data_IF_218865419736
#
_entry.id   IF_218865419736
#
_cell.length_a   1.000
_cell.length_b   1.000
_cell.length_c   1.000
_cell.angle_alpha   90.00
_cell.angle_beta   90.00
_cell.angle_gamma   90.00
#
_symmetry.space_group_name_H-M   'P 1'
#
loop_
_entity.id
_entity.type
_entity.pdbx_description
1 polymer ?
#
# COMPACT_ATOMS: atom_id res chain seq x y z
N UNK A 1 9.80 4.64 24.93
CA UNK A 1 8.48 4.75 24.05
C UNK A 1 8.49 5.17 22.77
N UNK A 2 9.03 6.25 22.66
CA UNK A 2 9.67 7.21 21.20
C UNK A 2 10.20 6.01 20.54
N UNK A 3 11.15 5.43 20.87
CA UNK A 3 12.01 4.47 19.63
C UNK A 3 11.14 2.99 19.05
N UNK A 4 10.13 3.07 19.85
CA UNK A 4 9.21 1.64 19.09
C UNK A 4 7.98 2.03 17.88
N UNK A 5 7.73 3.53 18.37
CA UNK A 5 6.73 3.85 17.36
C UNK A 5 8.12 4.03 15.72
N UNK A 6 8.90 4.90 16.28
CA UNK A 6 9.83 5.62 15.43
C UNK A 6 10.55 3.60 14.54
N UNK A 7 10.87 2.87 15.25
CA UNK A 7 10.76 1.05 14.61
C UNK A 7 9.46 1.02 13.82
N UNK A 8 8.27 0.95 14.14
CA UNK A 8 7.26 0.56 13.48
C UNK A 8 6.89 0.95 12.35
N UNK A 9 7.33 2.63 12.37
CA UNK A 9 6.96 3.44 11.11
C UNK A 9 7.93 3.24 10.50
N UNK A 10 9.02 3.54 10.44
CA UNK A 10 10.13 3.49 9.64
C UNK A 10 10.75 2.49 9.05
N UNK A 11 10.78 1.48 10.05
CA UNK A 11 11.24 0.17 9.56
C UNK A 11 12.46 -0.47 9.86
N UNK A 12 13.13 -1.73 9.83
CA UNK A 12 14.08 -2.29 10.56
C UNK A 12 15.93 -1.85 9.68
N UNK A 13 15.47 -1.31 8.51
CA UNK A 13 16.35 -1.05 7.36
C UNK A 13 17.31 0.11 8.10
N UNK A 14 16.47 0.60 8.60
CA UNK A 14 17.07 2.50 8.92
C UNK A 14 16.93 2.79 10.30
N UNK A 15 16.20 2.19 10.94
CA UNK A 15 15.93 2.45 12.65
C UNK A 15 16.66 1.44 13.32
N UNK A 16 17.88 1.99 13.78
CA UNK A 16 19.12 1.20 15.05
C UNK A 16 18.34 0.74 16.15
N UNK A 17 16.94 0.75 16.55
CA UNK A 17 16.21 0.26 17.59
C UNK A 17 15.95 -1.02 18.28
N UNK A 18 15.77 -1.10 19.42
CA UNK A 18 15.46 -2.78 19.79
C UNK A 18 14.39 -3.16 18.77
N UNK A 19 13.75 -2.55 18.06
CA UNK A 19 12.68 -2.80 17.31
C UNK A 19 12.69 -4.36 16.24
N UNK A 20 14.07 -4.34 16.24
CA UNK A 20 14.77 -5.79 15.29
C UNK A 20 14.67 -6.98 15.97
N UNK A 21 14.39 -6.94 17.41
CA UNK A 21 14.73 -8.05 18.11
C UNK A 21 13.36 -8.62 18.57
N UNK A 22 12.45 -8.20 18.23
CA UNK A 22 11.33 -8.66 18.75
C UNK A 22 10.03 -8.83 17.92
N UNK A 23 9.22 -9.84 17.75
CA UNK A 23 8.17 -10.04 16.83
C UNK A 23 6.76 -9.05 17.50
N UNK A 24 6.90 -7.98 16.59
CA UNK A 24 5.45 -7.34 16.85
C UNK A 24 4.57 -7.52 16.06
N UNK A 25 3.74 -8.69 15.56
CA UNK A 25 2.52 -8.79 15.07
C UNK A 25 1.26 -8.48 16.00
N UNK A 26 1.43 -8.27 16.92
CA UNK A 26 0.04 -7.66 17.82
C UNK A 26 -0.38 -6.02 17.24
N UNK A 27 0.92 -5.30 17.35
CA UNK A 27 0.46 -3.80 16.47
C UNK A 27 0.15 -3.91 15.05
N UNK A 28 0.38 -4.62 14.39
CA UNK A 28 -0.16 -4.85 12.82
C UNK A 28 -1.81 -5.43 13.06
N UNK A 29 -1.99 -6.28 13.82
CA UNK A 29 -3.09 -6.75 14.15
C UNK A 29 -4.17 -5.72 14.67
N UNK A 30 -3.66 -4.94 15.53
CA UNK A 30 -4.46 -4.15 15.85
C UNK A 30 -4.41 -2.66 14.81
N UNK A 31 -3.30 -1.97 14.54
CA UNK A 31 -3.69 -1.08 13.61
C UNK A 31 -4.55 -1.81 12.35
N UNK A 32 -4.60 -3.26 11.73
CA UNK A 32 -5.17 -3.81 10.95
C UNK A 32 -6.99 -3.26 11.46
N UNK A 33 -7.09 -4.15 12.43
CA UNK A 33 -7.87 -3.75 13.08
C UNK A 33 -8.94 -2.75 13.13
N UNK A 34 -8.20 -1.52 13.97
CA UNK A 34 -8.35 -0.26 13.34
C UNK A 34 -8.99 0.32 12.35
N UNK A 35 -8.16 -0.05 11.17
CA UNK A 35 -8.53 0.28 9.64
C UNK A 35 -10.04 -1.10 9.13
N UNK A 36 -9.91 -1.38 9.67
CA UNK A 36 -11.50 -2.87 9.65
C UNK A 36 -12.44 -1.58 10.51
N UNK A 37 -12.49 -1.45 11.37
CA UNK A 37 -13.55 -0.15 12.22
C UNK A 37 -13.72 0.24 12.18
N UNK A 38 -12.81 1.21 11.17
CA UNK A 38 -13.06 2.12 10.92
C UNK A 38 -13.68 2.28 9.30
N UNK A 39 -13.22 1.19 8.46
CA UNK A 39 -13.95 1.13 7.21
C UNK A 39 -15.73 0.85 7.12
N UNK A 40 -15.75 -0.17 8.50
CA UNK A 40 -17.23 -0.55 8.74
C UNK A 40 -17.95 0.70 9.18
N UNK A 41 -17.49 1.88 9.97
CA UNK A 41 -18.03 2.87 10.53
C UNK A 41 -17.97 4.05 9.17
N UNK A 42 -17.43 4.29 8.11
CA UNK A 42 -17.46 4.55 6.88
C UNK A 42 -18.55 4.09 5.88
N UNK A 43 -19.12 2.90 6.21
CA UNK A 43 -20.14 2.34 5.33
C UNK A 43 -21.21 2.31 6.00
N UNK A 44 -21.37 2.31 6.95
CA UNK A 44 -22.61 2.33 8.26
C UNK A 44 -23.26 3.83 7.61
N UNK A 45 -22.19 4.84 7.98
CA UNK A 45 -22.79 6.11 7.84
C UNK A 45 -21.72 7.03 6.45
N UNK A 46 -22.84 6.88 5.61
CA UNK A 46 -22.26 7.22 3.95
C UNK A 46 -22.28 8.80 3.99
N UNK A 47 -22.79 9.47 5.08
CA UNK A 47 -22.47 10.41 5.17
C UNK A 47 -21.45 11.27 5.78
N UNK A 48 -20.53 10.78 7.01
CA UNK A 48 -19.10 10.64 7.35
C UNK A 48 -17.92 10.08 5.75
N UNK A 49 -18.36 9.24 5.40
CA UNK A 49 -18.03 8.78 3.97
C UNK A 49 -17.91 10.19 3.37
N UNK A 50 -18.82 10.79 2.62
CA UNK A 50 -18.57 11.73 1.64
C UNK A 50 -17.71 13.03 2.33
N UNK A 51 -17.62 13.23 3.52
CA UNK A 51 -17.12 14.24 4.21
C UNK A 51 -15.53 13.92 4.36
N UNK A 52 -15.00 12.54 4.89
CA UNK A 52 -13.73 12.27 5.23
C UNK A 52 -13.79 11.63 3.68
N UNK A 53 -13.51 11.17 2.34
CA UNK A 53 -13.15 10.81 1.15
C UNK A 53 -12.84 11.95 0.69
N UNK A 54 -11.59 12.49 0.98
CA UNK A 54 -11.83 14.23 0.42
C UNK A 54 -10.67 13.75 -0.96
N UNK A 55 -9.73 12.86 -1.06
CA UNK A 55 -9.18 12.60 -2.12
C UNK A 55 -9.80 11.40 -2.84
N UNK A 56 -10.21 11.80 -4.37
CA UNK A 56 -10.55 11.56 -5.41
C UNK A 56 -9.60 10.35 -5.96
N UNK A 57 -10.50 9.37 -6.21
CA UNK A 57 -9.96 8.08 -6.93
C UNK A 57 -9.18 8.83 -8.62
N UNK A 58 -7.83 8.64 -8.97
CA UNK A 58 -6.99 7.82 -8.75
C UNK A 58 -5.43 8.32 -7.86
N UNK A 59 -5.64 9.51 -7.19
CA UNK A 59 -4.72 10.27 -6.40
C UNK A 59 -4.21 9.08 -5.22
N UNK A 60 -5.09 8.89 -4.58
CA UNK A 60 -4.25 7.60 -2.83
C UNK A 60 -3.10 6.97 -3.36
N UNK A 61 -3.41 5.93 -4.40
CA UNK A 61 -2.13 4.90 -4.83
C UNK A 61 -1.57 5.95 -5.61
N UNK A 62 -1.42 6.61 -6.22
CA UNK A 62 -0.01 7.11 -6.80
C UNK A 62 0.54 8.18 -5.71
N UNK A 63 0.33 8.76 -5.00
CA UNK A 63 0.72 9.65 -3.77
C UNK A 63 1.16 8.54 -2.83
N UNK A 64 0.78 7.41 -2.46
CA UNK A 64 1.18 5.95 -1.54
C UNK A 64 2.25 5.55 -2.07
N UNK A 65 2.58 5.88 -3.81
CA UNK A 65 3.42 5.26 -4.78
C UNK A 65 4.91 6.29 -4.41
N UNK A 66 4.29 7.49 -4.76
CA UNK A 66 5.48 8.16 -4.31
C UNK A 66 6.36 8.74 -3.31
N UNK A 67 5.06 8.24 -1.74
CA UNK A 67 5.79 8.33 -0.89
C UNK A 67 6.53 6.77 -0.20
N UNK A 68 6.03 5.92 -0.89
CA UNK A 68 6.98 4.50 -0.56
C UNK A 68 8.45 5.13 -1.24
N UNK A 69 8.74 5.68 -2.26
CA UNK A 69 10.10 5.89 -3.26
C UNK A 69 10.62 6.68 -2.39
N UNK A 70 10.22 8.07 -2.23
CA UNK A 70 10.58 8.97 -1.09
C UNK A 70 10.97 8.75 0.54
N UNK A 71 10.54 7.78 0.96
CA UNK A 71 10.50 6.91 1.96
C UNK A 71 12.54 7.00 2.38
N UNK A 72 13.34 6.18 1.71
CA UNK A 72 14.14 5.60 1.84
C UNK A 72 15.15 6.98 1.82
N UNK A 73 15.16 8.02 1.25
CA UNK A 73 15.46 9.56 1.31
C UNK A 73 15.33 10.11 2.83
N UNK A 74 13.90 10.04 2.95
CA UNK A 74 13.16 10.59 4.32
C UNK A 74 13.81 9.61 5.53
N UNK A 75 14.33 8.65 5.34
CA UNK A 75 15.32 7.49 6.15
C UNK A 75 16.74 8.46 6.74
N UNK A 76 17.26 8.30 4.96
CA UNK A 76 18.62 8.74 5.39
C UNK A 76 19.16 10.53 6.02
N UNK A 77 17.85 11.22 5.75
CA UNK A 77 17.67 12.42 6.33
C UNK A 77 17.63 12.82 7.84
N UNK A 78 16.36 11.12 8.18
CA UNK A 78 15.94 11.53 9.23
C UNK A 78 16.92 11.19 10.30
N UNK A 79 18.18 10.63 10.55
CA UNK A 79 19.41 10.23 11.38
C UNK A 79 20.05 11.94 11.66
N UNK A 80 19.40 12.66 10.86
CA UNK A 80 20.83 14.43 10.72
C UNK A 80 19.84 15.11 11.54
N UNK A 81 18.41 14.67 11.67
CA UNK A 81 17.68 15.81 12.18
C UNK A 81 17.80 15.92 13.57
N UNK A 82 17.72 16.76 14.27
CA UNK A 82 17.50 17.23 15.95
C UNK A 82 16.07 17.33 16.18
N UNK A 83 15.76 16.53 17.19
CA UNK A 83 15.19 15.78 18.66
C UNK A 83 13.13 16.31 18.02
N UNK A 84 13.53 17.79 18.36
CA UNK A 84 12.29 18.43 17.57
C UNK A 84 11.67 17.78 16.75
N UNK A 85 12.33 17.91 15.54
CA UNK A 85 11.89 17.56 14.30
C UNK A 85 11.47 16.05 13.57
N UNK A 86 11.92 15.56 14.31
CA UNK A 86 11.34 13.91 13.90
C UNK A 86 10.15 13.44 14.63
N UNK A 87 9.10 13.98 15.30
CA UNK A 87 7.77 14.06 15.50
C UNK A 87 7.16 14.12 13.99
N UNK A 88 7.40 15.13 12.97
CA UNK A 88 7.07 15.42 12.13
C UNK A 88 7.12 14.62 11.03
N UNK A 89 8.18 14.03 11.21
CA UNK A 89 8.78 12.99 10.16
C UNK A 89 8.02 11.82 10.23
N UNK A 90 7.69 11.48 11.56
CA UNK A 90 6.81 9.90 11.76
C UNK A 90 5.39 10.80 11.49
N UNK A 91 5.28 11.67 11.56
CA UNK A 91 3.75 12.26 11.05
C UNK A 91 3.33 11.38 9.03
N UNK A 92 5.06 11.53 8.85
CA UNK A 92 4.75 11.97 7.22
C UNK A 92 4.75 9.97 6.82
N UNK A 93 5.34 9.39 7.67
CA UNK A 93 5.20 7.94 8.45
C UNK A 93 4.09 7.02 8.21
N UNK A 94 3.43 8.49 8.96
CA UNK A 94 1.68 7.64 9.60
C UNK A 94 1.02 7.77 8.53
N UNK A 95 1.16 8.90 7.43
CA UNK A 95 0.43 9.16 6.70
C UNK A 95 0.33 7.98 5.18
N UNK A 96 1.49 7.59 4.76
CA UNK A 96 1.51 6.20 4.38
C UNK A 96 0.52 5.18 4.80
N UNK A 97 0.37 4.97 6.18
CA UNK A 97 -0.69 4.16 6.28
C UNK A 97 -2.09 4.82 6.36
N UNK A 98 -2.01 5.75 6.44
CA UNK A 98 -3.57 6.91 5.95
C UNK A 98 -3.63 6.43 4.37
N UNK A 99 -3.29 6.61 3.85
CA UNK A 99 -2.90 6.52 1.93
C UNK A 99 -3.21 5.26 1.91
N UNK A 100 -2.77 4.14 2.38
CA UNK A 100 -3.29 2.62 2.16
C UNK A 100 -4.03 2.51 2.68
N UNK A 101 -4.84 2.81 3.56
CA UNK A 101 -6.56 3.28 4.20
C UNK A 101 -7.41 3.25 3.02
N UNK A 102 -6.90 4.83 2.77
CA UNK A 102 -7.84 5.31 1.84
C UNK A 102 -7.79 4.86 0.34
N UNK A 103 -6.86 3.67 -0.12
CA UNK A 103 -6.85 3.18 -1.49
C UNK A 103 -7.58 1.82 -0.99
N UNK A 104 -7.54 1.44 -0.24
CA UNK A 104 -8.67 0.51 0.24
C UNK A 104 -9.88 0.79 0.14
N UNK A 105 -10.11 1.58 0.87
CA UNK A 105 -11.92 2.21 1.16
C UNK A 105 -12.13 2.69 -0.73
N UNK A 106 -11.30 2.94 -1.39
CA UNK A 106 -11.70 3.06 -2.56
C UNK A 106 -12.15 2.11 -3.43
N UNK A 107 -11.28 1.05 -3.21
CA UNK A 107 -11.38 -0.36 -3.77
C UNK A 107 -12.79 -0.94 -3.51
N UNK A 108 -13.15 -0.73 -2.40
CA UNK A 108 -14.29 -2.22 -1.58
C UNK A 108 -15.06 -1.18 -1.43
N UNK A 109 -15.22 0.18 -0.89
CA UNK A 109 -16.76 0.75 -1.11
C UNK A 109 -17.63 0.66 -2.13
N UNK A 110 -17.20 0.16 -3.31
CA UNK A 110 -17.68 -0.20 -4.63
C UNK A 110 -18.29 -1.77 -4.19
N UNK A 111 -17.82 -2.43 -4.22
CA UNK A 111 -18.23 -3.50 -3.64
C UNK A 111 -19.15 -3.82 -2.77
N UNK A 112 -19.54 -2.71 -2.19
CA UNK A 112 -20.59 -3.12 -0.67
C UNK A 112 -21.59 -2.13 -0.85
N UNK A 113 -22.39 -2.44 -1.83
CA UNK A 113 -23.86 -2.11 -1.57
C UNK A 113 -24.76 -2.64 -0.84
N UNK A 114 -24.55 -1.32 0.08
CA UNK A 114 -25.90 -1.49 0.80
C UNK A 114 -27.27 -0.80 0.65
N UNK A 115 -28.37 -1.78 -0.31
CA UNK A 115 -29.49 -0.97 -0.29
C UNK A 115 -29.96 -0.88 1.21
N UNK A 116 -30.92 0.62 0.65
CA UNK A 116 -31.62 0.32 2.42
C UNK A 116 -32.45 -0.30 2.86
N UNK A 117 -32.06 -1.54 2.78
CA UNK A 117 -32.80 -2.61 3.61
C UNK A 117 -32.19 -2.69 5.16
N UNK A 118 -33.28 -2.78 6.34
CA UNK A 118 -33.02 -2.80 7.44
C UNK A 118 -31.91 -4.70 7.58
N UNK A 119 -30.81 -3.85 7.98
CA UNK A 119 -29.42 -4.98 8.32
C UNK A 119 -30.54 -6.33 9.01
N UNK A 120 -31.61 -6.37 9.57
CA UNK A 120 -32.30 -7.88 10.06
C UNK A 120 -32.95 -7.95 9.16
N UNK A 121 -33.42 -7.16 8.36
CA UNK A 121 -34.57 -7.51 7.06
C UNK A 121 -33.22 -9.13 6.13
N UNK A 122 -32.00 -8.45 5.78
CA UNK A 122 -31.24 -9.02 5.59
C UNK A 122 -30.69 -10.41 6.03
N UNK A 123 -30.66 -10.53 7.24
CA UNK A 123 -29.85 -11.22 8.17
C UNK A 123 -31.01 -12.71 8.28
N UNK A 124 -32.44 -12.04 8.56
CA UNK A 124 -33.75 -12.87 8.87
C UNK A 124 -33.91 -13.72 7.15
N UNK A 125 -33.93 -13.29 6.02
CA UNK A 125 -33.72 -13.70 4.65
C UNK A 125 -32.63 -15.12 4.61
N UNK A 126 -30.86 -14.27 5.33
CA UNK A 126 -30.14 -15.25 5.50
C UNK A 126 -30.19 -16.56 6.20
N UNK A 127 -30.92 -16.28 7.24
CA UNK A 127 -31.36 -17.48 7.88
C UNK A 127 -31.85 -18.18 7.58
N UNK A 128 -33.19 -17.65 7.40
CA UNK A 128 -34.06 -19.18 6.46
C UNK A 128 -33.94 -19.59 5.46
N UNK A 129 -33.09 -19.00 4.70
CA UNK A 129 -32.25 -19.61 3.63
C UNK A 129 -31.49 -20.76 3.98
N UNK A 130 -30.62 -20.33 4.99
CA UNK A 130 -30.31 -21.77 5.38
C UNK A 130 -30.63 -22.53 6.27
N UNK A 131 -31.72 -22.56 6.73
CA UNK A 131 -32.58 -23.47 6.96
C UNK A 131 -32.84 -24.17 6.56
N UNK A 132 -33.89 -23.60 5.52
CA UNK A 132 -34.06 -24.28 4.37
C UNK A 132 -33.01 -26.11 3.82
N UNK A 133 -32.17 -24.93 3.34
CA UNK A 133 -31.04 -25.59 2.83
C UNK A 133 -30.65 -26.93 3.88
N UNK A 134 -30.10 -26.50 4.64
CA UNK A 134 -29.74 -27.41 5.87
C UNK A 134 -31.72 -28.51 6.51
N UNK A 135 -32.10 -27.75 6.20
CA UNK A 135 -33.46 -29.26 6.13
C UNK A 135 -34.00 -29.86 4.79
N UNK A 136 -33.63 -29.53 3.59
CA UNK A 136 -33.44 -30.52 2.33
C UNK A 136 -32.45 -31.32 2.52
N UNK A 137 -31.56 -30.90 3.20
CA UNK A 137 -30.21 -31.88 3.13
C UNK A 137 -30.54 -33.08 4.49
N UNK A 138 -31.11 -32.82 5.46
CA UNK A 138 -31.82 -33.75 6.52
C UNK A 138 -32.53 -34.62 6.77
N UNK A 139 -33.92 -34.09 5.02
CA UNK A 139 -35.22 -34.55 5.11
C UNK A 139 -34.98 -35.81 4.63
N UNK A 140 -33.75 -36.56 4.38
CA UNK A 140 -33.88 -38.15 3.99
C UNK A 140 -33.99 -38.82 4.67
N UNK A 141 -33.78 -38.38 6.12
CA UNK A 141 -34.17 -39.35 7.63
C UNK A 141 -34.99 -38.94 8.44
N UNK A 142 -36.75 -38.20 7.74
CA UNK A 142 -37.60 -39.01 7.74
C UNK A 142 -37.65 -38.56 9.64
N UNK A 143 -37.70 -37.87 10.61
CA UNK A 143 -38.18 -37.75 12.19
C UNK A 143 -38.25 -35.99 12.52
N UNK A 144 -39.14 -36.47 13.47
CA UNK A 144 -38.82 -35.07 14.34
C UNK A 144 -37.65 -34.27 15.17
N UNK A 145 -36.69 -35.09 14.97
CA UNK A 145 -34.84 -34.85 15.12
C UNK A 145 -34.55 -33.98 14.14
N UNK A 146 -35.19 -34.41 12.71
CA UNK A 146 -34.75 -33.64 11.80
C UNK A 146 -34.74 -32.30 11.60
N UNK A 147 -35.84 -31.55 11.85
CA UNK A 147 -36.21 -30.56 11.89
C UNK A 147 -35.52 -29.66 13.19
N UNK A 148 -35.26 -30.31 14.29
CA UNK A 148 -34.65 -29.46 15.13
C UNK A 148 -32.79 -29.35 14.80
N UNK A 149 -32.60 -30.67 14.09
CA UNK A 149 -30.98 -30.75 13.59
C UNK A 149 -30.72 -29.34 12.31
N UNK A 150 -32.16 -29.55 11.89
CA UNK A 150 -31.51 -28.50 10.71
C UNK A 150 -31.25 -26.84 11.11
N UNK A 151 -32.52 -26.42 12.24
CA UNK A 151 -32.90 -25.61 12.70
C UNK A 151 -31.30 -25.24 13.41
N UNK A 152 -30.54 -26.07 13.69
CA UNK A 152 -29.15 -26.12 14.70
C UNK A 152 -28.01 -25.83 14.04
N UNK A 153 -28.50 -26.43 13.00
CA UNK A 153 -27.02 -26.49 11.53
C UNK A 153 -27.44 -25.19 10.64
N UNK A 154 -27.96 -24.79 10.35
CA UNK A 154 -28.90 -23.32 9.49
C UNK A 154 -28.16 -22.54 11.09
N UNK A 155 -28.52 -22.35 11.72
CA UNK A 155 -28.23 -21.39 13.00
C UNK A 155 -26.59 -20.84 13.03
N UNK A 156 -26.10 -22.46 13.20
CA UNK A 156 -24.39 -22.56 13.19
C UNK A 156 -23.95 -22.25 11.94
N UNK A 157 -24.36 -22.40 10.72
CA UNK A 157 -23.46 -22.20 9.40
C UNK A 157 -24.39 -20.30 9.54
N UNK A 158 -25.01 -19.66 9.57
CA UNK A 158 -24.86 -18.51 9.92
C UNK A 158 -23.86 -17.56 10.76
N UNK A 159 -24.17 -18.17 11.48
CA UNK A 159 -22.96 -17.68 12.59
C UNK A 159 -21.36 -17.87 11.91
N UNK A 160 -20.93 -19.16 11.49
CA UNK A 160 -20.03 -19.25 10.77
C UNK A 160 -19.50 -18.84 9.76
N UNK A 161 -20.73 -18.36 8.56
CA UNK A 161 -20.55 -16.79 7.39
C UNK A 161 -20.50 -15.85 8.46
N UNK A 162 -21.02 -15.58 9.13
CA UNK A 162 -20.56 -14.00 9.52
C UNK A 162 -19.31 -13.84 10.49
N UNK A 163 -18.54 -15.14 11.05
CA UNK A 163 -17.42 -14.82 11.50
C UNK A 163 -16.28 -15.04 10.32
N UNK A 164 -16.90 -15.66 9.14
CA UNK A 164 -15.86 -15.85 8.38
C UNK A 164 -15.60 -14.05 7.70
N UNK A 165 -16.76 -13.51 7.45
CA UNK A 165 -17.02 -12.14 7.55
C UNK A 165 -16.07 -10.75 7.91
N UNK A 166 -16.18 -10.89 9.26
CA UNK A 166 -15.50 -10.21 10.51
C UNK A 166 -14.01 -10.70 10.34
N UNK A 167 -13.42 -12.24 9.80
CA UNK A 167 -12.19 -12.48 9.65
C UNK A 167 -11.74 -12.19 8.17
N UNK A 168 -12.57 -11.99 7.22
CA UNK A 168 -12.01 -11.07 5.92
C UNK A 168 -11.79 -9.71 6.42
N UNK A 169 -12.92 -9.00 6.57
CA UNK A 169 -12.40 -7.75 7.12
C UNK A 169 -11.23 -6.95 7.77
N UNK A 170 -11.07 -8.38 8.83
CA UNK A 170 -9.42 -7.62 9.20
C UNK A 170 -8.04 -8.43 8.36
N UNK A 171 -8.60 -9.32 8.30
CA UNK A 171 -7.40 -10.40 7.20
C UNK A 171 -7.27 -9.23 5.99
N UNK A 172 -7.96 -8.73 4.90
CA UNK A 172 -7.59 -7.74 4.01
C UNK A 172 -6.76 -6.80 4.55
N UNK A 173 -7.01 -6.20 5.36
CA UNK A 173 -5.98 -4.94 5.77
C UNK A 173 -5.02 -5.74 6.52
N UNK A 174 -4.94 -6.50 7.43
CA UNK A 174 -3.54 -6.75 7.54
C UNK A 174 -2.63 -7.41 6.13
N UNK A 175 -2.84 -8.45 5.38
CA UNK A 175 -2.21 -8.61 4.29
C UNK A 175 -2.15 -7.28 3.37
N UNK A 176 -2.80 -6.32 3.18
CA UNK A 176 -2.33 -4.95 2.57
C UNK A 176 -0.99 -4.15 3.16
N UNK A 177 -1.12 -4.18 4.80
CA UNK A 177 -0.54 -3.35 5.66
C UNK A 177 1.26 -4.30 5.29
N UNK A 178 1.10 -5.89 5.24
CA UNK A 178 2.06 -6.93 4.97
C UNK A 178 2.77 -7.05 3.63
N UNK A 179 2.04 -5.97 2.39
CA UNK A 179 2.05 -6.09 1.62
C UNK A 179 3.07 -4.83 0.99
N UNK A 180 2.70 -3.58 1.67
CA UNK A 180 2.84 -2.87 2.14
C UNK A 180 4.25 -2.29 2.85
N UNK A 181 4.37 -3.02 3.85
CA UNK A 181 5.88 -3.08 4.50
C UNK A 181 6.56 -3.85 3.68
N UNK A 182 6.41 -4.97 2.90
CA UNK A 182 7.67 -5.98 2.31
C UNK A 182 7.84 -5.08 0.72
N UNK A 183 7.20 -4.62 0.18
CA UNK A 183 7.33 -3.53 -0.76
C UNK A 183 8.66 -2.85 -0.10
N UNK A 184 8.14 -1.91 0.50
CA UNK A 184 9.23 -0.82 1.33
C UNK A 184 10.43 -1.73 2.04
N UNK A 185 10.43 -2.84 1.99
CA UNK A 185 11.53 -3.34 2.97
C UNK A 185 12.57 -3.20 1.95
N UNK A 186 11.96 -3.77 0.36
CA UNK A 186 12.65 -4.43 -0.61
C UNK A 186 13.31 -2.91 -1.23
N UNK A 187 12.66 -1.82 -1.50
CA UNK A 187 13.12 -0.88 -1.82
C UNK A 187 14.14 -0.07 -0.94
N UNK A 188 14.19 -0.23 0.18
CA UNK A 188 15.11 0.15 1.63
C UNK A 188 16.18 -0.59 1.28
N UNK A 189 15.95 -1.70 0.93
CA UNK A 189 16.97 -2.82 1.08
C UNK A 189 17.83 -2.30 0.26
N UNK A 190 17.34 -2.38 -1.47
CA UNK A 190 18.29 -1.90 -2.91
C UNK A 190 18.96 -0.46 -2.58
N UNK A 191 18.15 0.41 -1.95
CA UNK A 191 18.67 1.62 -1.69
C UNK A 191 19.75 1.65 -0.76
N UNK A 192 20.09 1.04 -0.15
CA UNK A 192 20.98 0.55 1.43
C UNK A 192 22.55 -0.17 0.07
N UNK A 193 22.10 -0.91 -0.04
CA UNK A 193 23.03 -1.66 -0.85
C UNK A 193 23.53 -0.60 -2.10
N UNK A 194 22.85 -0.09 -2.80
CA UNK A 194 23.86 1.68 -3.49
C UNK A 194 24.35 2.21 -3.17
N UNK A 195 23.94 2.49 -1.39
CA UNK A 195 24.56 3.51 -1.55
C UNK A 195 25.78 3.28 -0.71
N UNK A 196 26.29 1.72 0.09
CA UNK A 196 27.12 1.08 0.69
C UNK A 196 28.36 0.74 -0.63
N UNK A 197 27.56 0.00 -1.59
CA UNK A 197 28.47 0.00 -2.57
C UNK A 197 29.36 1.27 -3.79
N UNK A 198 28.50 2.46 -3.09
CA UNK A 198 28.77 4.06 -3.34
C UNK A 198 30.07 4.59 -2.71
N UNK A 199 29.79 3.83 -1.10
CA UNK A 199 30.23 4.40 -0.32
C UNK A 199 31.86 3.76 -0.16
N UNK A 200 31.74 2.72 -0.36
CA UNK A 200 32.91 1.51 -0.62
C UNK A 200 33.67 2.30 -2.03
N UNK A 201 33.08 2.40 -3.09
CA UNK A 201 33.94 3.22 -4.40
C UNK A 201 34.99 4.14 -3.62
N UNK A 202 34.19 5.44 -2.70
CA UNK A 202 34.47 6.27 -2.69
C UNK A 202 35.76 6.02 -1.56
N UNK A 203 35.43 5.49 -0.82
CA UNK A 203 36.53 4.72 0.14
C UNK A 203 37.78 3.78 -0.24
N UNK A 204 37.65 2.67 -1.20
CA UNK A 204 38.67 2.57 -1.90
C UNK A 204 39.56 3.96 -2.98
N UNK A 205 38.75 4.62 -3.55
CA UNK A 205 39.82 5.94 -3.85
C UNK A 205 40.27 6.57 -3.05
N UNK A 206 39.37 6.54 -1.74
CA UNK A 206 40.34 7.67 -0.68
C UNK A 206 41.73 6.80 0.01
N UNK A 207 41.35 5.40 -0.01
CA UNK A 207 43.02 4.34 1.02
C UNK A 207 44.11 4.25 -0.63
N UNK A 208 43.95 4.68 -1.63
CA UNK A 208 44.39 4.62 -3.32
C UNK A 208 44.92 5.95 -3.06
N UNK A 209 44.65 6.75 -2.86
CA UNK A 209 44.98 8.14 -2.75
C UNK A 209 45.96 8.63 -1.65
N UNK A 210 45.68 8.05 -0.18
CA UNK A 210 46.29 7.74 0.72
C UNK A 210 48.22 6.98 0.52
N UNK A 211 47.71 5.67 0.22
CA UNK A 211 48.82 4.83 0.12
C UNK A 211 49.74 5.40 -0.72
N UNK A 212 48.95 6.24 -2.19
CA UNK A 212 49.95 6.86 -3.46
C UNK A 212 50.72 7.93 -2.38
N UNK A 213 49.89 8.42 -1.69
CA UNK A 213 50.79 9.89 -0.96
C UNK A 213 51.73 9.25 0.08
N UNK A 214 51.53 8.82 1.08
CA UNK A 214 52.92 7.73 1.41
C UNK A 214 54.30 7.51 1.26
N UNK A 215 53.73 6.92 -0.23
CA UNK A 215 55.08 6.37 -1.52
C UNK A 215 55.54 6.99 -1.46
N UNK A 216 54.66 8.61 -2.07
CA UNK A 216 55.62 10.07 -2.22
C UNK A 216 56.91 10.77 -1.46
N UNK A 217 56.22 10.55 0.01
CA UNK A 217 56.81 11.07 0.77
C UNK A 217 57.68 10.31 1.27
N UNK A 218 57.80 8.56 0.97
CA UNK A 218 59.05 7.76 1.41
C UNK A 218 60.08 8.07 0.18
N UNK A 219 59.86 8.70 -0.99
CA UNK A 219 61.02 9.15 -2.17
C UNK A 219 61.20 10.16 -1.73
N UNK A 220 60.36 11.35 -0.79
CA UNK A 220 61.15 12.34 -0.90
C UNK A 220 62.11 12.81 0.60
N UNK A 221 62.24 11.89 1.32
CA UNK A 221 63.20 10.90 2.72
C UNK A 221 64.93 12.10 1.71
N UNK A 222 65.11 11.73 1.11
CA UNK A 222 65.84 13.00 0.80
C UNK A 222 65.92 14.24 0.37
N UNK A 223 66.23 14.88 1.46
CA UNK A 223 66.60 16.74 2.09
C UNK A 223 66.36 17.53 1.55
N UNK A 224 65.05 18.03 1.18
CA UNK A 224 65.22 19.71 1.27
C UNK A 224 63.82 20.24 1.91
N UNK A 225 63.99 21.38 1.83
CA UNK A 225 63.04 21.92 3.01
C UNK A 225 61.94 22.34 2.69
N UNK A 226 60.94 22.90 3.36
CA UNK A 226 59.39 22.79 3.70
C UNK A 226 58.66 23.63 2.81
N UNK A 227 57.37 22.97 1.97
CA UNK A 227 56.75 23.77 0.74
C UNK A 227 55.29 24.72 1.45
N UNK A 228 55.19 26.04 0.82
CA UNK A 228 54.11 26.54 1.29
C UNK A 228 52.75 26.30 1.66
N UNK A 229 52.45 26.40 3.06
CA UNK A 229 50.89 26.33 3.68
C UNK A 229 49.62 27.13 2.34
N UNK A 230 49.92 27.66 1.96
CA UNK A 230 48.64 28.33 0.81
C UNK A 230 48.06 26.67 0.09
N UNK A 231 48.55 26.18 -0.53
CA UNK A 231 47.77 24.63 -1.28
C UNK A 231 46.55 24.30 -0.44
N UNK A 232 46.78 24.12 0.67
CA UNK A 232 45.07 23.17 1.29
C UNK A 232 44.39 23.61 1.12
N UNK A 233 44.42 25.36 1.55
CA UNK A 233 42.20 25.65 1.63
C UNK A 233 42.18 25.70 0.14
N UNK A 234 42.61 26.10 -0.79
CA UNK A 234 42.23 25.56 -2.00
C UNK A 234 41.61 24.39 -2.60
N UNK A 235 42.10 23.20 -1.93
CA UNK A 235 42.13 21.83 -2.36
C UNK A 235 40.46 21.58 -1.31
N UNK A 236 40.40 21.94 -0.28
CA UNK A 236 39.69 21.91 0.79
C UNK A 236 37.86 22.27 -0.09
N UNK A 237 37.99 23.96 -0.41
CA UNK A 237 36.71 24.23 -1.52
C UNK A 237 36.19 23.79 -2.77
N UNK A 238 37.30 22.86 -3.16
CA UNK A 238 37.05 22.08 -4.20
C UNK A 238 36.78 21.15 -4.48
N UNK A 239 36.87 20.38 -3.09
CA UNK A 239 36.33 19.18 -2.17
C UNK A 239 34.57 19.30 -2.05
N UNK A 240 34.52 20.22 -1.19
CA UNK A 240 33.16 20.92 -0.96
C UNK A 240 32.20 20.63 -1.98
N UNK A 241 32.84 21.98 -3.48
CA UNK A 241 32.21 21.94 -4.74
C UNK A 241 31.63 20.25 -5.15
N UNK A 242 32.94 19.51 -5.74
CA UNK A 242 32.46 18.08 -5.60
C UNK A 242 31.30 17.87 -4.90
N UNK A 243 31.56 17.26 -3.87
CA UNK A 243 30.94 16.68 -2.72
C UNK A 243 29.40 17.68 -3.18
N UNK A 244 29.17 18.56 -2.93
CA UNK A 244 27.54 19.29 -3.32
C UNK A 244 27.08 19.31 -4.76
N UNK A 245 28.65 19.03 -5.75
CA UNK A 245 27.63 18.91 -7.12
C UNK A 245 27.57 16.68 -7.38
N UNK A 246 28.14 16.02 -6.57
CA UNK A 246 27.44 14.70 -6.20
C UNK A 246 26.52 14.96 -5.92
N UNK A 247 26.12 14.94 -4.71
CA UNK A 247 24.80 15.17 -4.28
C UNK A 247 23.46 15.82 -4.54
N UNK A 248 23.91 17.07 -5.80
CA UNK A 248 23.26 17.65 -6.77
C UNK A 248 22.92 16.78 -8.22
N UNK A 249 24.07 15.83 -8.25
CA UNK A 249 23.90 14.77 -9.75
C UNK A 249 23.56 13.46 -9.19
N UNK A 250 23.26 12.73 -8.05
CA UNK A 250 22.32 11.83 -7.55
C UNK A 250 21.15 12.84 -7.18
N UNK A 251 20.69 13.57 -6.54
CA UNK A 251 19.12 14.33 -6.45
C UNK A 251 18.77 14.24 -7.86
N UNK A 252 19.56 15.04 -8.74
CA UNK A 252 18.94 15.23 -10.16
C UNK A 252 18.70 13.95 -11.20
N UNK A 253 19.81 13.01 -10.78
CA UNK A 253 19.23 11.91 -11.09
C UNK A 253 18.22 10.92 -10.80
N UNK A 254 17.69 10.86 -9.29
CA UNK A 254 16.86 10.98 -8.36
C UNK A 254 15.66 11.37 -9.49
N UNK A 255 15.40 12.76 -9.13
CA UNK A 255 14.18 13.48 -9.68
C UNK A 255 13.98 13.20 -11.21
N UNK A 256 14.69 13.41 -12.20
CA UNK A 256 14.95 12.31 -13.86
C UNK A 256 14.45 10.73 -13.28
N UNK A 257 14.67 9.74 -12.84
CA UNK A 257 14.12 8.73 -12.60
C UNK A 257 12.57 9.12 -12.34
N UNK A 258 12.20 9.79 -11.13
CA UNK A 258 11.22 9.70 -10.67
C UNK A 258 10.28 10.65 -11.60
N UNK A 259 10.56 11.39 -12.55
CA UNK A 259 9.77 11.60 -13.92
C UNK A 259 9.59 11.20 -15.11
N UNK A 260 10.70 10.22 -14.99
CA UNK A 260 10.85 9.17 -16.20
C UNK A 260 9.77 8.17 -15.78
N UNK A 261 9.55 7.84 -14.51
CA UNK A 261 9.08 6.74 -14.18
C UNK A 261 6.90 7.29 -14.14
N UNK A 262 7.22 8.62 -13.92
CA UNK A 262 6.29 9.14 -13.49
C UNK A 262 5.40 9.13 -15.00
N UNK A 263 6.15 9.64 -15.76
CA UNK A 263 5.60 9.33 -17.78
C UNK A 263 5.56 7.76 -17.92
N UNK A 264 5.89 7.11 -17.56
CA UNK A 264 5.59 5.66 -17.64
C UNK A 264 4.33 5.33 -17.12
N UNK A 265 3.74 5.66 -15.82
CA UNK A 265 2.60 5.58 -14.98
C UNK A 265 1.83 6.08 -15.96
N UNK A 266 2.00 7.02 -16.04
CA UNK A 266 0.76 8.05 -16.80
C UNK A 266 0.67 7.31 -18.13
N UNK A 267 1.77 6.43 -18.99
CA UNK A 267 1.09 6.43 -20.38
C UNK A 267 0.24 4.74 -19.66
N UNK A 268 1.29 4.03 -19.10
CA UNK A 268 0.36 2.87 -18.47
C UNK A 268 -1.46 3.20 -17.79
N UNK A 269 -1.87 4.16 -17.13
CA UNK A 269 -2.85 4.69 -16.81
C UNK A 269 -3.88 4.75 -17.92
N UNK A 270 -3.12 5.49 -18.91
CA UNK A 270 -4.03 6.03 -20.21
C UNK A 270 -4.26 4.65 -20.98
N UNK A 271 -3.54 3.86 -21.27
CA UNK A 271 -4.21 2.45 -21.99
C UNK A 271 -4.84 1.90 -20.97
N UNK A 272 -4.91 1.48 -19.78
CA UNK A 272 -5.74 1.25 -18.77
C UNK A 272 -7.00 1.59 -18.56
N UNK A 273 -7.61 3.16 -18.92
CA UNK A 273 -8.36 3.99 -18.85
C UNK A 273 -8.97 3.78 -20.35
N UNK A 274 -8.31 3.54 -21.42
CA UNK A 274 -8.92 2.98 -22.93
C UNK A 274 -9.47 1.70 -22.57
N UNK A 275 -8.54 0.60 -22.30
CA UNK A 275 -8.98 -0.62 -22.00
C UNK A 275 -10.07 -0.60 -21.13
N UNK A 276 -10.46 -0.09 -19.81
CA UNK A 276 -11.60 0.09 -19.18
C UNK A 276 -13.00 0.88 -20.04
N UNK A 277 -12.54 1.80 -20.49
CA UNK A 277 -13.27 2.73 -21.27
C UNK A 277 -14.01 1.55 -22.32
N UNK A 278 -13.41 0.58 -22.98
CA UNK A 278 -13.62 -0.15 -24.70
C UNK A 278 -14.41 -1.33 -23.44
N UNK A 279 -14.14 -1.90 -22.34
CA UNK A 279 -14.97 -3.03 -21.90
C UNK A 279 -16.05 -2.41 -21.40
N UNK A 280 -16.83 -1.42 -21.03
CA UNK A 280 -17.66 -0.98 -20.29
C UNK A 280 -18.83 -0.34 -21.51
N UNK A 281 -18.00 0.16 -22.91
CA UNK A 281 -18.83 -0.17 -23.97
C UNK A 281 -19.29 -1.06 -24.73
N UNK A 282 -18.36 -1.86 -24.89
CA UNK A 282 -18.67 -3.75 -24.96
C UNK A 282 -19.78 -4.37 -24.16
N UNK A 283 -19.87 -3.49 -23.04
CA UNK A 283 -20.92 -4.68 -21.93
C UNK A 283 -22.18 -3.61 -22.11
N UNK A 284 -22.22 -2.42 -22.17
CA UNK A 284 -23.03 -1.75 -22.67
C UNK A 284 -23.90 -1.82 -23.54
N UNK A 285 -23.13 -2.11 -25.15
CA UNK A 285 -23.85 -2.55 -26.56
C UNK A 285 -24.63 -3.78 -25.93
N UNK A 286 -23.87 -4.67 -24.90
CA UNK A 286 -24.23 -6.19 -25.32
C UNK A 286 -25.12 -6.27 -24.43
N UNK A 287 -25.91 -5.33 -23.19
CA UNK A 287 -27.48 -5.43 -22.88
C UNK A 287 -27.86 -4.33 -23.64
N UNK A 288 -27.61 -3.79 -24.54
CA UNK A 288 -28.86 -2.77 -25.18
C UNK A 288 -29.21 -4.00 -26.82
N UNK A 289 -28.33 -4.89 -26.91
CA UNK A 289 -29.14 -5.75 -27.67
C UNK A 289 -29.44 -6.93 -27.29
N UNK A 290 -29.70 -6.93 -26.14
CA UNK A 290 -29.95 -8.40 -25.29
C UNK A 290 -31.85 -7.48 -25.24
N UNK A 291 -31.79 -6.50 -24.55
CA UNK A 291 -33.07 -5.58 -24.36
C UNK A 291 -33.84 -5.65 -25.84
N UNK A 292 -33.34 -5.09 -26.70
CA UNK A 292 -34.49 -4.96 -28.01
C UNK A 292 -34.51 -6.66 -28.40
N UNK A 293 -33.89 -7.56 -28.59
CA UNK A 293 -34.21 -9.41 -28.54
C UNK A 293 -35.11 -9.28 -27.98
N UNK A 294 -35.40 -9.23 -26.42
CA UNK A 294 -36.59 -9.90 -25.39
C UNK A 294 -37.77 -8.86 -26.10
N UNK A 295 -37.43 -7.80 -26.18
CA UNK A 295 -38.38 -7.11 -26.74
C UNK A 295 -39.70 -7.33 -28.15
N UNK A 296 -38.32 -7.84 -28.91
CA UNK A 296 -39.28 -8.33 -30.32
C UNK A 296 -39.54 -9.69 -30.03
N UNK A 297 -38.99 -10.59 -29.00
CA UNK A 297 -39.30 -11.93 -28.83
C UNK A 297 -40.96 -11.78 -27.68
N UNK A 298 -41.23 -10.62 -27.36
CA UNK A 298 -42.64 -10.35 -26.40
C UNK A 298 -43.71 -9.98 -27.24
N UNK A 299 -43.18 -9.01 -28.25
CA UNK A 299 -44.49 -8.78 -29.00
C UNK A 299 -45.13 -9.48 -30.15
N UNK A 300 -44.10 -10.42 -30.85
CA UNK A 300 -44.79 -11.72 -31.24
C UNK A 300 -45.17 -12.61 -30.72
N UNK A 301 -45.12 -12.89 -29.60
CA UNK A 301 -45.44 -13.81 -28.48
C UNK A 301 -47.36 -13.17 -27.99
N UNK A 302 -47.18 -12.17 -27.93
CA UNK A 302 -48.28 -11.12 -27.70
C UNK A 302 -49.27 -11.22 -28.83
N UNK A 303 -48.71 -10.88 -30.19
CA UNK A 303 -49.57 -11.33 -31.66
C UNK A 303 -50.08 -12.75 -31.75
N UNK A 304 -49.41 -13.60 -31.04
CA UNK A 304 -50.03 -15.27 -31.47
C UNK A 304 -51.10 -15.59 -30.73
N UNK A 305 -51.26 -14.65 -28.89
CA UNK A 305 -51.86 -15.06 -28.07
C UNK A 305 -53.09 -14.42 -28.81
N UNK A 306 -53.31 -12.80 -29.10
CA UNK A 306 -54.52 -12.85 -30.08
C UNK A 306 -54.98 -12.95 -31.18
N UNK A 307 -54.71 -14.15 -31.66
CA UNK A 307 -54.69 -14.93 -32.79
C UNK A 307 -55.75 -16.04 -32.65
N UNK A 308 -56.03 -16.47 -31.35
CA UNK A 308 -56.81 -17.66 -30.93
C UNK A 308 -58.17 -17.20 -30.05
#
# INVERSE_FOLDING_TARGET
>A
MMDYLEGFLIGPVWSDTDYRSRRHFSAHVFLAAMMAAAFVLLTLYPNLAARVIVIKWPLPPILLIILLLLNPFISILYRRLPFFVRPLLLLIYLLKYLLLFYWLVHVFTPLVTFEKESFLSMLYARMDSHIEVSLEKIAESGGIFVTVAGVLAGGLWVIAEGLAIVAILVIVPLLAIFLCKSIQYLIDRGTKYLLDRELERVASFRSSEIVGATTYEEMTAVKEPAPPIRKRSLKVETRKKKIKAALGRTAAAVLAFLTRMFRNLRKGFLWLKEKIASQITRVTNERKNRDEGDTIKSNDKEKLCRRK
#
